data_IF_155362024277
#
_entry.id   IF_155362024277
#
_cell.length_a   1.000
_cell.length_b   1.000
_cell.length_c   1.000
_cell.angle_alpha   90.00
_cell.angle_beta   90.00
_cell.angle_gamma   90.00
#
_symmetry.space_group_name_H-M   'P 1'
#
loop_
_entity.id
_entity.type
_entity.pdbx_description
1 polymer ?
#
# COMPACT_ATOMS: atom_id res chain seq x y z
N UNK A 1 18.54 -1.01 12.29
CA UNK A 1 17.84 0.79 11.64
C UNK A 1 16.26 0.15 11.63
N UNK A 2 15.34 0.98 12.34
CA UNK A 2 13.97 0.33 11.78
C UNK A 2 13.26 1.66 11.20
N UNK A 3 12.73 1.32 9.80
CA UNK A 3 11.75 2.47 9.13
C UNK A 3 10.20 1.84 9.10
N UNK A 4 10.03 3.20 9.61
CA UNK A 4 8.42 2.88 10.07
C UNK A 4 7.67 3.15 8.78
N UNK A 5 6.31 3.00 8.06
CA UNK A 5 5.90 3.26 6.94
C UNK A 5 4.30 2.77 7.09
N UNK A 6 3.65 4.23 6.65
CA UNK A 6 1.97 3.81 7.16
C UNK A 6 1.01 3.69 5.87
N UNK A 7 0.07 2.81 6.67
CA UNK A 7 -1.01 2.16 4.96
C UNK A 7 -2.33 2.30 5.67
N UNK A 8 -3.35 3.24 4.70
CA UNK A 8 -4.63 3.48 5.01
C UNK A 8 -5.23 2.40 4.41
N UNK A 9 -6.19 2.02 5.09
CA UNK A 9 -7.26 0.89 5.09
C UNK A 9 -8.87 1.02 5.07
N UNK A 10 -9.61 -0.73 4.25
CA UNK A 10 -11.14 -0.18 4.33
C UNK A 10 -11.77 -2.08 3.64
N UNK A 11 -13.03 -2.69 4.77
CA UNK A 11 -13.89 -4.12 3.74
C UNK A 11 -15.41 -3.42 4.52
N UNK A 12 -15.81 -3.95 3.29
CA UNK A 12 -17.55 -3.83 3.58
C UNK A 12 -18.75 -4.17 4.35
N UNK A 13 -19.57 -2.88 4.83
CA UNK A 13 -21.11 -2.93 5.10
C UNK A 13 -21.82 -3.09 6.50
N UNK A 14 -21.81 -2.13 7.27
CA UNK A 14 -23.79 -2.38 7.02
C UNK A 14 -24.24 -0.90 7.84
N UNK A 15 -25.50 -0.96 7.57
CA UNK A 15 -26.59 0.50 7.56
C UNK A 15 -26.34 1.10 8.91
N UNK A 16 -25.74 2.40 8.85
CA UNK A 16 -26.23 3.36 10.02
C UNK A 16 -25.71 4.59 9.37
N UNK A 17 -26.53 5.80 9.08
CA UNK A 17 -26.01 6.98 8.98
C UNK A 17 -25.33 7.93 9.95
N UNK A 18 -23.79 7.49 9.69
CA UNK A 18 -22.84 8.05 10.51
C UNK A 18 -22.35 8.62 9.56
N UNK A 19 -21.25 10.57 9.46
CA UNK A 19 -20.88 10.73 8.41
C UNK A 19 -19.59 10.59 8.24
N UNK A 20 -19.40 9.53 7.09
CA UNK A 20 -17.96 9.25 6.80
C UNK A 20 -17.56 10.50 6.42
N UNK A 21 -16.43 10.59 7.73
CA UNK A 21 -15.09 11.40 7.82
C UNK A 21 -14.52 11.16 6.39
N UNK A 22 -14.36 11.48 5.22
CA UNK A 22 -13.88 11.29 4.02
C UNK A 22 -12.62 11.47 4.01
N UNK A 23 -11.81 10.53 4.30
CA UNK A 23 -10.56 10.81 4.14
C UNK A 23 -9.61 10.41 3.13
N UNK A 24 -8.93 11.69 2.61
CA UNK A 24 -8.72 12.28 1.38
C UNK A 24 -7.64 10.55 0.90
N UNK A 25 -7.70 10.32 0.32
CA UNK A 25 -6.39 9.09 -0.48
C UNK A 25 -5.83 10.15 -1.26
N UNK A 26 -4.54 10.52 -1.03
CA UNK A 26 -3.57 10.95 -1.50
C UNK A 26 -2.93 10.52 -2.66
N UNK A 27 -3.31 9.80 -3.82
CA UNK A 27 -3.01 8.96 -4.64
C UNK A 27 -2.92 9.19 -6.08
N UNK A 28 -1.72 9.44 -7.05
CA UNK A 28 -2.28 10.03 -8.25
C UNK A 28 -1.54 8.49 -9.17
N UNK A 29 -2.61 8.20 -10.38
CA UNK A 29 -3.88 9.04 -10.30
C UNK A 29 -5.30 8.24 -9.48
N UNK A 30 -5.65 9.36 -9.07
CA UNK A 30 -7.12 9.07 -8.52
C UNK A 30 -7.68 7.96 -8.97
N UNK A 31 -7.62 6.72 -7.85
CA UNK A 31 -8.71 5.06 -8.26
C UNK A 31 -9.92 6.14 -8.36
N UNK A 32 -10.47 5.61 -9.30
CA UNK A 32 -11.99 5.28 -9.59
C UNK A 32 -13.03 5.22 -8.70
N UNK A 33 -12.79 4.56 -7.58
CA UNK A 33 -13.28 4.25 -6.30
C UNK A 33 -12.54 4.09 -4.94
N UNK A 34 -12.58 5.14 -4.70
CA UNK A 34 -11.46 4.94 -3.03
C UNK A 34 -12.30 5.53 -1.90
N UNK A 35 -11.50 4.70 -0.73
CA UNK A 35 -12.58 5.13 0.56
C UNK A 35 -11.21 5.22 1.71
N UNK A 36 -11.20 6.41 2.62
CA UNK A 36 -9.90 6.43 3.55
C UNK A 36 -10.36 6.48 5.12
N UNK A 37 -9.98 6.03 5.81
CA UNK A 37 -9.74 5.98 7.47
C UNK A 37 -8.88 7.50 7.53
N UNK A 38 -8.96 8.06 9.01
CA UNK A 38 -8.18 8.63 9.68
C UNK A 38 -7.11 7.86 10.54
N UNK A 39 -7.05 6.16 10.71
CA UNK A 39 -6.80 5.34 10.91
C UNK A 39 -5.20 4.97 9.88
N UNK A 40 -4.70 4.40 10.51
CA UNK A 40 -2.91 4.05 10.15
C UNK A 40 -2.21 2.76 10.48
N UNK A 41 -1.71 1.88 10.05
CA UNK A 41 -0.93 0.83 10.13
C UNK A 41 0.80 1.47 10.41
N UNK A 42 1.88 1.06 11.18
CA UNK A 42 2.75 0.99 10.84
C UNK A 42 3.42 -0.17 10.01
N UNK A 43 4.41 -0.24 9.64
CA UNK A 43 5.56 -1.07 8.65
C UNK A 43 6.54 -1.30 9.13
N UNK A 44 6.85 -2.01 9.26
CA UNK A 44 8.53 -2.57 8.96
C UNK A 44 9.26 -2.80 7.77
N UNK A 45 9.49 -2.25 7.30
CA UNK A 45 10.29 -2.41 5.69
C UNK A 45 11.58 -3.17 5.75
N UNK A 46 11.72 -3.83 6.87
CA UNK A 46 12.73 -4.32 6.77
C UNK A 46 11.83 -6.15 7.27
N UNK A 47 11.41 -6.20 7.49
CA UNK A 47 10.36 -7.33 7.71
C UNK A 47 8.69 -7.54 6.98
N UNK A 48 8.63 -6.58 6.35
CA UNK A 48 7.46 -6.82 5.31
C UNK A 48 7.17 -7.42 4.10
N UNK A 49 6.37 -8.23 4.23
CA UNK A 49 6.86 -9.83 3.31
C UNK A 49 5.32 -9.31 1.98
N UNK A 50 6.03 -9.10 0.76
CA UNK A 50 5.07 -9.75 -0.63
C UNK A 50 5.17 -10.84 -0.51
N UNK A 51 3.76 -11.46 -1.05
CA UNK A 51 3.15 -13.08 -0.99
C UNK A 51 2.10 -12.99 -2.42
N UNK A 52 2.77 -13.68 -2.79
CA UNK A 52 2.13 -14.29 -4.43
C UNK A 52 1.14 -15.09 -4.18
N UNK A 53 -0.35 -15.16 -4.06
CA UNK A 53 -0.96 -15.68 -3.84
C UNK A 53 -2.07 -16.41 -4.78
N UNK A 54 -1.44 -16.12 -6.13
CA UNK A 54 -1.66 -16.44 -7.73
C UNK A 54 -1.50 -18.04 -7.83
N UNK A 55 -2.75 -18.58 -8.62
CA UNK A 55 -2.57 -20.15 -9.04
C UNK A 55 -1.48 -19.98 -9.59
N UNK A 56 -1.62 -19.04 -10.82
CA UNK A 56 -1.24 -18.99 -12.16
C UNK A 56 0.22 -18.25 -11.92
N UNK A 57 1.62 -19.18 -12.54
CA UNK A 57 2.87 -18.37 -12.18
C UNK A 57 3.15 -17.50 -13.55
N UNK A 58 2.92 -16.52 -12.95
CA UNK A 58 3.83 -15.40 -13.43
C UNK A 58 5.35 -14.69 -13.79
N UNK A 59 5.88 -14.18 -14.25
CA UNK A 59 7.16 -13.45 -14.17
C UNK A 59 6.85 -12.26 -14.08
N UNK A 60 6.02 -11.46 -14.69
CA UNK A 60 5.40 -10.21 -14.65
C UNK A 60 5.26 -9.88 -13.77
N UNK A 61 4.61 -10.80 -12.64
CA UNK A 61 4.42 -10.28 -11.39
C UNK A 61 5.18 -10.53 -10.10
N UNK A 62 5.96 -11.05 -10.27
CA UNK A 62 7.57 -11.38 -9.49
C UNK A 62 8.53 -9.99 -10.04
N UNK A 63 8.91 -9.56 -11.26
CA UNK A 63 9.24 -8.52 -11.44
C UNK A 63 8.44 -7.03 -10.99
N UNK A 64 7.21 -6.92 -11.27
CA UNK A 64 6.52 -5.90 -10.69
C UNK A 64 6.51 -5.80 -9.11
N UNK A 65 6.68 -7.10 -8.21
CA UNK A 65 6.78 -7.08 -6.35
C UNK A 65 7.87 -6.41 -6.45
N UNK A 66 9.29 -7.21 -7.09
CA UNK A 66 10.41 -7.09 -6.52
C UNK A 66 10.93 -5.22 -7.21
N UNK A 67 10.18 -4.63 -7.89
CA UNK A 67 10.59 -2.97 -7.94
C UNK A 67 9.21 -2.50 -7.04
N UNK A 68 8.39 -2.91 -7.02
CA UNK A 68 7.50 -2.26 -6.05
C UNK A 68 8.27 -2.00 -3.93
N UNK A 69 9.16 -3.27 -4.04
CA UNK A 69 10.36 -3.68 -2.83
C UNK A 69 10.92 -2.43 -2.69
N UNK A 70 11.44 -2.25 -3.92
CA UNK A 70 12.74 -1.23 -3.93
C UNK A 70 11.84 0.28 -3.91
N UNK A 71 11.02 0.50 -4.67
CA UNK A 71 10.34 2.04 -4.52
C UNK A 71 9.09 2.75 -3.62
N UNK A 72 8.28 1.70 -2.35
CA UNK A 72 7.75 1.71 -1.51
C UNK A 72 8.29 2.40 -0.52
N UNK A 73 9.81 1.42 -0.52
CA UNK A 73 10.22 2.03 0.58
C UNK A 73 11.66 3.17 0.86
N UNK A 74 11.44 3.88 0.00
CA UNK A 74 12.38 4.85 -0.56
C UNK A 74 12.52 6.36 1.08
N UNK A 75 13.53 5.76 1.40
CA UNK A 75 14.01 6.63 2.64
C UNK A 75 14.54 7.65 2.40
N UNK A 76 13.76 8.61 1.50
CA UNK A 76 13.79 10.14 1.61
C UNK A 76 14.25 10.91 0.03
N UNK A 77 13.91 10.98 -1.18
CA UNK A 77 14.87 11.63 -2.28
C UNK A 77 15.65 13.07 -2.02
N UNK A 78 15.42 13.19 -0.65
CA UNK A 78 16.13 14.22 -0.35
C UNK A 78 18.22 13.60 -0.30
N UNK A 79 18.45 14.07 -1.57
CA UNK A 79 20.15 13.95 -1.75
C UNK A 79 20.01 15.16 -2.21
N UNK A 80 19.46 16.25 -2.08
CA UNK A 80 19.45 17.59 -2.34
C UNK A 80 19.53 18.75 -1.05
N UNK A 81 21.05 18.91 -0.53
CA UNK A 81 20.84 19.30 0.30
C UNK A 81 22.33 19.01 0.91
N UNK A 82 23.95 19.47 0.41
CA UNK A 82 24.70 19.39 1.03
C UNK A 82 25.08 19.75 2.47
N UNK A 83 23.82 20.72 2.92
CA UNK A 83 24.28 21.29 4.01
C UNK A 83 22.56 20.96 4.96
N UNK A 84 23.15 19.95 6.46
CA UNK A 84 22.26 20.08 7.21
C UNK A 84 20.95 19.56 7.56
N UNK A 85 20.45 18.94 6.68
CA UNK A 85 19.55 17.91 6.71
C UNK A 85 19.27 17.15 8.10
N UNK A 86 18.20 17.87 9.05
CA UNK A 86 17.94 16.88 10.20
C UNK A 86 17.03 15.86 9.62
N UNK A 87 17.54 14.85 9.72
CA UNK A 87 16.25 13.59 9.74
C UNK A 87 14.78 14.12 10.58
N UNK A 88 13.74 14.43 10.02
CA UNK A 88 12.24 14.59 10.54
C UNK A 88 11.79 13.33 11.72
N UNK A 89 12.52 12.64 12.37
CA UNK A 89 12.31 11.94 13.54
C UNK A 89 10.93 12.50 14.02
N UNK A 90 10.15 11.99 13.74
CA UNK A 90 9.16 12.32 14.72
C UNK A 90 8.99 11.34 15.68
N UNK A 91 9.04 11.80 17.01
CA UNK A 91 8.89 10.31 18.12
C UNK A 91 8.06 9.29 17.79
N UNK A 92 8.48 8.52 17.17
CA UNK A 92 8.03 7.15 16.95
C UNK A 92 7.03 6.76 18.40
N UNK A 93 7.23 6.83 19.12
CA UNK A 93 6.76 6.68 20.44
C UNK A 93 5.32 7.11 20.58
N UNK A 94 4.95 8.69 19.87
CA UNK A 94 4.09 9.20 20.01
C UNK A 94 2.65 9.07 19.18
N UNK A 95 3.13 7.77 17.52
CA UNK A 95 2.74 7.40 17.40
C UNK A 95 1.57 6.54 17.27
N UNK A 96 2.49 5.88 18.41
CA UNK A 96 1.75 4.51 18.82
C UNK A 96 0.63 4.78 20.22
N UNK A 97 0.94 6.19 20.75
CA UNK A 97 -0.51 6.77 21.66
C UNK A 97 -1.16 7.24 20.20
N UNK A 98 -1.00 7.09 19.76
CA UNK A 98 -2.50 7.86 18.55
C UNK A 98 -3.69 6.90 18.69
N UNK A 99 -4.96 7.58 19.36
CA UNK A 99 -6.14 6.37 18.73
C UNK A 99 -6.01 5.96 17.53
N UNK A 100 -6.40 6.40 16.21
CA UNK A 100 -5.79 5.90 14.86
C UNK A 100 -5.00 5.33 14.99
N UNK A 101 -3.91 4.62 15.34
CA UNK A 101 -2.95 3.56 15.74
C UNK A 101 -3.69 2.50 15.84
N UNK A 102 -4.00 1.54 14.64
CA UNK A 102 -4.13 0.18 14.60
C UNK A 102 -3.40 -1.36 14.67
N UNK A 103 -1.96 -0.59 14.74
CA UNK A 103 -1.31 -2.04 15.03
C UNK A 103 0.10 -1.86 13.75
N UNK A 104 0.30 -3.20 13.26
CA UNK A 104 1.57 -3.10 12.31
C UNK A 104 0.71 -3.97 11.11
N UNK A 105 0.89 -3.70 9.74
CA UNK A 105 0.97 -4.72 8.75
C UNK A 105 2.20 -5.12 8.36
N UNK A 106 2.40 -6.35 8.30
CA UNK A 106 3.40 -7.43 8.29
C UNK A 106 3.45 -7.80 6.58
N UNK A 107 2.77 -7.57 5.93
CA UNK A 107 3.09 -7.96 4.92
C UNK A 107 1.41 -7.52 3.30
N UNK A 108 1.84 -7.76 2.23
CA UNK A 108 0.64 -7.67 1.26
C UNK A 108 0.15 -9.03 0.57
N UNK A 109 -0.63 -9.55 0.51
CA UNK A 109 -1.24 -11.19 -0.44
C UNK A 109 -1.47 -10.32 -1.61
N UNK A 110 -1.02 -10.55 -2.95
CA UNK A 110 -1.82 -10.29 -4.15
C UNK A 110 -2.36 -11.95 -5.05
N UNK A 111 -3.12 -11.75 -5.21
CA UNK A 111 -3.78 -12.65 -5.91
C UNK A 111 -4.33 -12.35 -7.56
N UNK A 112 -3.94 -12.65 -8.63
CA UNK A 112 -4.05 -12.47 -9.75
C UNK A 112 -4.28 -13.88 -10.68
N UNK A 113 -5.94 -13.60 -10.85
CA UNK A 113 -6.13 -15.15 -11.93
C UNK A 113 -5.66 -15.26 -13.25
N UNK A 114 -5.15 -14.42 -13.94
CA UNK A 114 -4.54 -14.41 -15.18
C UNK A 114 -3.73 -14.06 -15.54
N UNK A 115 -2.39 -14.35 -15.93
CA UNK A 115 -0.82 -13.70 -16.53
C UNK A 115 -0.53 -13.65 -18.05
N UNK A 116 -1.32 -12.60 -18.48
CA UNK A 116 -0.69 -12.29 -19.88
C UNK A 116 0.62 -11.62 -20.13
N UNK A 117 0.72 -11.91 -21.44
CA UNK A 117 2.37 -11.23 -21.97
C UNK A 117 2.43 -10.05 -22.28
N UNK A 118 1.16 -9.95 -22.83
CA UNK A 118 1.80 -8.23 -24.13
C UNK A 118 0.93 -8.00 -23.58
N UNK A 119 0.54 -6.36 -23.36
CA UNK A 119 -0.31 -5.15 -22.89
C UNK A 119 -1.55 -5.28 -24.44
N UNK A 120 -2.55 -5.25 -24.90
CA UNK A 120 -3.23 -4.65 -25.42
C UNK A 120 -4.31 -3.64 -25.07
N UNK A 121 -5.48 -3.06 -26.21
CA UNK A 121 -6.44 -2.63 -25.77
C UNK A 121 -7.42 -2.50 -24.66
N UNK A 122 -7.69 -3.41 -24.61
CA UNK A 122 -9.31 -4.11 -24.45
C UNK A 122 -8.67 -4.55 -22.89
N UNK A 123 -7.75 -4.59 -22.67
CA UNK A 123 -7.24 -5.55 -21.19
C UNK A 123 -7.75 -4.74 -19.96
N UNK A 124 -7.76 -5.84 -18.95
CA UNK A 124 -8.49 -5.36 -18.19
C UNK A 124 -7.29 -5.06 -16.75
N UNK A 125 -7.70 -3.69 -16.63
CA UNK A 125 -6.37 -2.81 -15.57
C UNK A 125 -7.19 -2.89 -14.47
N UNK A 126 -8.52 -3.34 -13.75
CA UNK A 126 -9.51 -3.39 -12.53
C UNK A 126 -8.22 -3.96 -11.81
N UNK A 127 -8.37 -3.33 -10.47
CA UNK A 127 -7.69 -4.23 -9.01
C UNK A 127 -9.11 -3.86 -8.25
N UNK A 128 -8.62 -4.94 -7.11
CA UNK A 128 -9.13 -4.16 -5.34
C UNK A 128 -7.96 -4.43 -4.38
N UNK A 129 -7.96 -3.33 -3.81
CA UNK A 129 -6.64 -3.19 -2.72
C UNK A 129 -7.46 -3.15 -1.67
N UNK A 130 -7.15 -3.99 -0.68
CA UNK A 130 -8.03 -3.59 0.45
C UNK A 130 -6.62 -3.82 1.45
N UNK A 131 -6.69 -2.77 2.14
CA UNK A 131 -5.68 -2.75 3.86
C UNK A 131 -7.08 -2.68 4.72
N UNK A 132 -6.98 -3.15 6.06
CA UNK A 132 -7.56 -3.59 7.47
C UNK A 132 -6.70 -3.63 8.36
N UNK A 133 -6.85 -2.78 9.05
CA UNK A 133 -6.92 -2.48 10.59
C UNK A 133 -6.68 -3.61 11.57
N UNK A 134 -7.93 -4.37 11.15
CA UNK A 134 -7.62 -5.96 11.74
C UNK A 134 -7.29 -6.57 11.23
N UNK A 135 -6.17 -6.42 10.08
CA UNK A 135 -6.14 -7.61 9.13
C UNK A 135 -4.15 -7.27 9.16
N UNK A 136 -3.80 -8.26 9.74
CA UNK A 136 -2.11 -7.67 9.72
C UNK A 136 -1.41 -7.81 8.27
N UNK A 137 -2.43 -8.48 7.13
CA UNK A 137 -1.73 -8.59 6.23
C UNK A 137 -3.02 -7.87 4.83
N UNK A 138 -2.25 -6.51 3.80
CA UNK A 138 -3.37 -6.13 2.95
C UNK A 138 -3.61 -7.27 1.78
N UNK A 139 -4.52 -6.86 1.35
CA UNK A 139 -4.86 -7.99 -0.20
C UNK A 139 -5.00 -6.84 -1.41
N UNK A 140 -4.28 -7.64 -2.27
CA UNK A 140 -4.69 -7.09 -3.51
C UNK A 140 -4.95 -7.95 -4.73
N UNK A 141 -6.59 -7.89 -5.20
CA UNK A 141 -6.82 -8.30 -5.98
C UNK A 141 -7.14 -8.05 -7.46
N UNK A 142 -7.14 -8.98 -8.51
CA UNK A 142 -7.23 -8.71 -9.74
C UNK A 142 -7.30 -9.96 -10.61
N UNK A 143 -8.24 -9.26 -11.95
CA UNK A 143 -8.53 -10.42 -12.92
C UNK A 143 -7.10 -10.95 -13.60
N UNK A 144 -6.59 -9.69 -13.97
CA UNK A 144 -5.49 -9.81 -14.75
C UNK A 144 -4.21 -9.40 -14.43
N UNK A 145 -2.72 -9.70 -14.75
CA UNK A 145 -1.67 -9.13 -14.24
C UNK A 145 -1.31 -7.88 -13.96
N UNK A 146 -2.63 -7.07 -15.13
CA UNK A 146 -2.45 -5.52 -15.20
C UNK A 146 -3.10 -4.23 -14.31
N UNK A 147 -4.07 -4.99 -13.63
CA UNK A 147 -4.57 -4.86 -12.70
C UNK A 147 -3.87 -4.82 -11.71
N UNK A 148 -2.71 -5.81 -11.25
CA UNK A 148 -1.91 -6.28 -10.48
C UNK A 148 -0.81 -5.06 -10.07
N UNK A 149 -0.71 -4.60 -11.40
CA UNK A 149 0.74 -3.46 -11.27
C UNK A 149 -0.18 -2.36 -10.74
N UNK A 150 -0.72 -1.91 -11.41
CA UNK A 150 -1.78 -0.81 -11.22
C UNK A 150 -2.24 -0.61 -9.73
N UNK A 151 -2.25 -1.67 -9.04
CA UNK A 151 -3.01 -2.10 -7.28
C UNK A 151 -1.14 -1.92 -6.29
N UNK A 152 -0.13 -2.03 -7.60
CA UNK A 152 0.74 -2.42 -6.36
C UNK A 152 1.34 -1.25 -6.52
N UNK A 153 1.16 -0.04 -7.67
CA UNK A 153 1.64 1.45 -7.95
C UNK A 153 1.06 1.87 -6.74
N UNK A 154 -0.94 2.14 -6.42
CA UNK A 154 -1.62 2.64 -5.79
C UNK A 154 -1.03 2.27 -4.23
N UNK A 155 -0.65 0.99 -3.87
CA UNK A 155 -0.15 0.64 -2.55
C UNK A 155 1.23 1.27 -2.54
N UNK A 156 2.16 1.19 -3.15
CA UNK A 156 3.71 2.07 -2.92
C UNK A 156 3.44 3.87 -2.54
N UNK A 157 2.00 4.33 -3.24
CA UNK A 157 1.69 5.73 -3.40
C UNK A 157 1.36 5.88 -1.55
N UNK A 158 0.20 5.01 -1.17
CA UNK A 158 -0.41 4.76 0.11
C UNK A 158 0.86 4.83 1.14
N UNK A 159 2.37 4.04 1.11
CA UNK A 159 2.94 4.29 1.99
C UNK A 159 3.71 5.84 2.22
N UNK A 160 3.60 6.29 3.25
CA UNK A 160 4.22 7.51 4.07
C UNK A 160 5.51 6.99 5.17
N UNK A 161 6.34 7.92 4.35
CA UNK A 161 7.90 7.64 5.76
C UNK A 161 7.31 8.33 6.78
N UNK A 162 7.16 7.93 8.12
CA UNK A 162 7.35 9.04 9.46
C UNK A 162 8.04 9.29 9.76
N UNK A 163 9.23 9.61 9.26
CA UNK A 163 10.11 10.32 10.06
C UNK A 163 11.45 9.27 10.79
#
# INVERSE_FOLDING_TARGET
MFVLYLIKLYALFALIQSQAVDGEVDVWPHPQYATASPDFLQIDSTKFVFTDKSVVKCDLLSHAITRTKETAFIQSCSRTGVDGYKPFYQNFRNLQLNANFKGELSGIEIDVKSCEKLPHLEMNEKYNLVVDGSARTARLESDTIWGAIRGLETFSQLVSNVG
#
